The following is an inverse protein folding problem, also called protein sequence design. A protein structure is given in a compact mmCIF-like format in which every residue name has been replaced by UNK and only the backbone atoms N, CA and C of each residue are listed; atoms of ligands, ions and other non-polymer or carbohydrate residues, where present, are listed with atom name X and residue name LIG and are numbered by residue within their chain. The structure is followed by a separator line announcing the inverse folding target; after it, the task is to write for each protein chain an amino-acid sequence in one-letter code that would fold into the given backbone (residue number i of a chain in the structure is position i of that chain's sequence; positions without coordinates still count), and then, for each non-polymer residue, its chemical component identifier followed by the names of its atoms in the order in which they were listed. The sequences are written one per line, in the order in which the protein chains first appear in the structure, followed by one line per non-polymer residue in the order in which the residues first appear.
data_IF_203959658735
#
_entry.id   IF_203959658735
#
_cell.length_a   1.000
_cell.length_b   1.000
_cell.length_c   1.000
_cell.angle_alpha   90.00
_cell.angle_beta   90.00
_cell.angle_gamma   90.00
#
_symmetry.space_group_name_H-M   'P 1'
#
loop_
_entity.id
_entity.type
_entity.pdbx_description
1 polymer ?
#
# COMPACT_ATOMS: atom_id res chain seq x y z
N UNK A 1 11.55 -28.71 -20.75
CA UNK A 1 12.25 -27.43 -20.41
C UNK A 1 13.89 -27.97 -19.91
N UNK A 2 14.60 -27.21 -20.32
CA UNK A 2 16.06 -28.01 -19.13
C UNK A 2 16.08 -27.74 -17.99
N UNK A 3 16.65 -28.18 -17.04
CA UNK A 3 17.00 -28.08 -15.86
C UNK A 3 17.28 -26.46 -15.48
N UNK A 4 18.59 -26.34 -15.87
CA UNK A 4 18.92 -24.39 -15.96
C UNK A 4 17.73 -23.31 -16.76
N UNK A 5 16.84 -23.83 -17.49
CA UNK A 5 15.64 -22.94 -17.65
C UNK A 5 15.16 -22.75 -16.74
N UNK A 6 14.61 -24.19 -15.79
CA UNK A 6 13.64 -24.20 -14.97
C UNK A 6 13.88 -23.07 -13.67
N UNK A 7 15.16 -23.45 -13.48
CA UNK A 7 15.94 -22.30 -12.24
C UNK A 7 16.05 -20.93 -12.47
N UNK A 8 16.08 -20.24 -13.71
CA UNK A 8 16.02 -19.11 -14.20
C UNK A 8 14.71 -18.62 -14.61
N UNK A 9 13.61 -19.06 -14.82
CA UNK A 9 12.04 -18.72 -14.71
C UNK A 9 11.62 -18.81 -12.44
N UNK A 10 12.10 -19.91 -11.62
CA UNK A 10 11.92 -19.61 -10.76
C UNK A 10 12.76 -18.11 -9.82
N UNK A 11 13.17 -18.35 -10.28
CA UNK A 11 14.44 -17.29 -9.93
C UNK A 11 14.02 -15.92 -10.14
N UNK A 12 13.29 -15.48 -11.54
CA UNK A 12 12.31 -14.37 -11.93
C UNK A 12 11.08 -14.15 -11.58
N UNK A 13 10.69 -15.43 -10.97
CA UNK A 13 9.32 -15.43 -10.32
C UNK A 13 9.73 -14.65 -8.70
N UNK A 14 10.40 -15.05 -8.25
CA UNK A 14 10.80 -15.12 -6.69
C UNK A 14 11.23 -13.67 -7.09
N UNK A 15 12.17 -12.84 -7.92
CA UNK A 15 12.44 -11.84 -7.99
C UNK A 15 11.16 -10.63 -8.22
N UNK A 16 10.28 -11.02 -9.15
CA UNK A 16 8.76 -10.11 -9.03
C UNK A 16 8.02 -10.00 -8.16
N UNK A 17 8.03 -11.25 -7.19
CA UNK A 17 7.59 -10.79 -5.93
C UNK A 17 7.89 -10.66 -5.22
N UNK A 18 9.23 -9.98 -4.40
CA UNK A 18 9.47 -9.39 -4.17
C UNK A 18 9.89 -7.99 -4.03
N UNK A 19 9.74 -7.67 -5.92
CA UNK A 19 9.81 -6.49 -6.12
C UNK A 19 8.33 -6.01 -6.09
N UNK A 20 7.27 -6.51 -6.19
CA UNK A 20 5.93 -6.07 -5.74
C UNK A 20 5.63 -6.19 -4.24
N UNK A 21 6.00 -6.75 -2.93
CA UNK A 21 6.77 -6.37 -1.73
C UNK A 21 7.20 -4.86 -1.69
N UNK A 22 8.62 -4.76 -1.87
CA UNK A 22 9.08 -3.67 -1.66
C UNK A 22 8.24 -2.41 -2.18
N UNK A 23 7.45 -2.46 -3.49
CA UNK A 23 6.64 -1.58 -3.87
C UNK A 23 5.73 -1.62 -2.94
N UNK A 24 5.42 -2.11 -2.14
CA UNK A 24 3.62 -1.86 -1.13
C UNK A 24 4.59 -1.40 0.20
N UNK A 25 5.75 -1.52 0.72
CA UNK A 25 6.39 -1.35 1.46
C UNK A 25 6.84 0.73 1.29
N UNK A 26 6.96 1.25 0.08
CA UNK A 26 7.31 2.20 -0.38
C UNK A 26 5.91 2.86 -0.47
N UNK A 27 4.98 2.26 -0.78
CA UNK A 27 3.85 3.05 -0.99
C UNK A 27 3.23 3.21 0.34
N UNK A 28 2.91 2.41 1.09
CA UNK A 28 2.71 2.82 2.82
C UNK A 28 3.44 3.65 3.21
N UNK A 29 5.17 3.71 3.10
CA UNK A 29 5.58 4.45 3.94
C UNK A 29 5.44 6.09 3.09
N UNK A 30 5.34 6.04 1.99
CA UNK A 30 4.98 7.67 1.30
C UNK A 30 3.55 8.29 1.99
N UNK A 31 2.49 6.78 1.84
CA UNK A 31 1.59 7.15 2.78
C UNK A 31 1.55 7.96 4.25
N UNK A 32 2.15 7.14 5.10
CA UNK A 32 2.29 7.69 6.48
C UNK A 32 2.56 9.05 6.26
N UNK A 33 3.82 9.45 5.66
CA UNK A 33 4.71 10.79 5.30
C UNK A 33 3.34 11.90 4.93
N UNK A 34 3.04 11.56 3.81
CA UNK A 34 2.20 12.15 3.34
C UNK A 34 1.00 12.78 4.48
N UNK A 35 0.17 11.49 5.11
CA UNK A 35 -0.86 11.79 6.06
C UNK A 35 -0.21 12.22 7.13
N UNK A 36 0.84 12.53 7.88
CA UNK A 36 1.30 13.06 9.18
C UNK A 36 1.40 14.49 8.69
N UNK A 37 1.89 15.09 7.44
CA UNK A 37 2.03 16.51 6.66
C UNK A 37 0.64 17.09 6.40
N UNK A 38 -0.73 16.05 5.86
CA UNK A 38 -1.53 16.71 5.63
C UNK A 38 -2.70 16.68 7.65
N UNK A 39 -2.07 15.92 8.10
CA UNK A 39 -3.20 16.22 9.84
C UNK A 39 -2.43 17.19 10.18
N UNK A 40 -1.35 17.33 10.30
CA UNK A 40 -0.57 18.94 10.59
C UNK A 40 -0.86 19.83 10.10
N UNK A 41 -1.26 19.97 8.66
CA UNK A 41 -1.08 21.18 7.81
C UNK A 41 -2.76 21.37 8.24
N UNK A 42 -3.96 20.68 8.39
CA UNK A 42 -4.70 20.83 8.83
C UNK A 42 -5.63 21.51 10.43
N UNK A 43 -4.84 20.77 11.29
CA UNK A 43 -4.66 21.83 12.17
C UNK A 43 -4.21 22.84 12.21
N UNK A 44 -3.20 23.24 11.33
CA UNK A 44 -2.47 24.82 11.29
C UNK A 44 -3.73 25.61 11.04
N UNK A 45 -4.19 25.14 9.90
CA UNK A 45 -5.27 25.93 9.13
C UNK A 45 -6.71 25.43 10.10
N UNK A 46 -7.25 24.77 10.65
CA UNK A 46 -8.51 25.01 11.57
C UNK A 46 -7.92 26.36 13.12
N UNK A 47 -6.33 26.24 13.28
CA UNK A 47 -6.53 26.97 14.47
C UNK A 47 -5.86 28.74 13.82
N UNK A 48 -5.79 29.04 12.67
CA UNK A 48 -6.04 30.28 11.95
C UNK A 48 -7.18 30.87 12.08
N UNK A 49 -7.45 32.33 12.65
CA UNK A 49 -8.96 32.75 13.26
C UNK A 49 -9.20 33.13 11.33
N UNK A 50 -10.44 33.86 10.94
CA UNK A 50 -10.60 34.03 9.32
C UNK A 50 -10.64 35.52 9.82
N UNK A 51 -9.45 36.13 9.26
CA UNK A 51 -8.71 37.63 8.67
C UNK A 51 -8.61 37.66 7.81
N UNK A 52 -9.23 39.01 7.13
CA UNK A 52 -8.46 39.22 5.65
C UNK A 52 -8.40 38.12 4.42
N UNK A 53 -7.54 38.93 3.51
CA UNK A 53 -7.37 38.25 2.07
C UNK A 53 -6.95 36.48 2.34
N UNK A 54 -6.32 36.24 3.36
CA UNK A 54 -5.95 34.84 3.73
C UNK A 54 -7.06 33.55 4.31
N UNK A 55 -8.39 34.46 4.43
CA UNK A 55 -9.34 33.74 4.67
C UNK A 55 -9.92 32.87 3.63
N UNK A 56 -10.03 33.37 2.71
CA UNK A 56 -10.33 32.60 1.14
C UNK A 56 -9.24 31.56 0.68
N UNK A 57 -8.24 32.06 0.66
CA UNK A 57 -6.91 30.39 0.87
C UNK A 57 -6.96 29.58 1.98
N UNK A 58 -7.53 29.83 2.91
CA UNK A 58 -7.54 29.09 4.43
C UNK A 58 -9.22 28.38 4.59
N UNK A 59 -9.74 28.81 3.95
CA UNK A 59 -11.28 28.20 3.39
C UNK A 59 -10.94 27.06 3.15
N UNK A 60 -10.12 27.74 1.40
CA UNK A 60 -9.80 26.25 0.19
C UNK A 60 -9.35 25.36 0.64
N UNK A 61 -8.27 25.23 1.69
CA UNK A 61 -7.37 24.60 2.54
C UNK A 61 -8.22 23.51 3.14
N UNK A 62 -8.93 24.30 3.84
CA UNK A 62 -9.53 23.66 4.56
C UNK A 62 -10.56 22.54 4.69
N UNK A 63 -11.26 22.72 3.34
CA UNK A 63 -11.88 21.60 2.69
C UNK A 63 -11.04 20.72 1.81
N UNK A 64 -10.25 21.11 0.73
CA UNK A 64 -9.27 20.81 0.22
C UNK A 64 -8.46 19.38 0.69
N UNK A 65 -7.62 19.61 2.09
CA UNK A 65 -7.01 18.70 2.68
C UNK A 65 -7.59 17.73 3.07
N UNK A 66 -9.08 17.52 4.02
CA UNK A 66 -9.70 16.81 3.99
C UNK A 66 -9.77 15.38 2.77
N UNK A 67 -10.18 16.15 1.62
CA UNK A 67 -10.20 15.23 0.32
C UNK A 67 -9.39 14.74 -0.22
N UNK A 68 -7.93 15.11 0.13
CA UNK A 68 -6.72 14.37 -0.50
C UNK A 68 -6.37 13.42 0.30
N UNK A 69 -6.41 14.24 1.90
CA UNK A 69 -6.58 12.82 3.02
C UNK A 69 -6.66 11.79 3.00
N UNK A 70 -8.46 11.51 2.08
CA UNK A 70 -9.25 10.40 1.93
C UNK A 70 -8.61 9.88 0.32
N UNK A 71 -8.36 10.55 0.06
CA UNK A 71 -8.00 9.96 -1.70
C UNK A 71 -6.60 9.15 -1.67
N UNK A 72 -6.11 9.81 -1.08
CA UNK A 72 -4.42 8.86 -0.98
C UNK A 72 -4.73 7.63 -0.58
N UNK A 73 -5.07 7.16 0.72
CA UNK A 73 -5.45 6.08 1.64
C UNK A 73 -6.39 5.38 0.62
N UNK A 74 -7.58 5.87 -0.26
CA UNK A 74 -7.71 5.05 -1.49
C UNK A 74 -6.93 4.60 -2.29
N UNK A 75 -6.55 5.33 -2.88
CA UNK A 75 -5.15 5.03 -3.82
C UNK A 75 -4.35 3.78 -3.51
N UNK A 76 -3.67 4.32 -2.45
CA UNK A 76 -2.78 3.11 -1.67
C UNK A 76 -3.67 1.85 -1.54
N UNK A 77 -4.66 1.52 -1.40
CA UNK A 77 -5.29 0.56 -1.18
C UNK A 77 -5.61 -0.49 -2.66
N UNK A 78 -5.85 0.53 -3.13
CA UNK A 78 -6.04 -0.02 -4.90
C UNK A 78 -4.56 -0.58 -5.65
N UNK A 79 -3.88 -0.15 -5.15
CA UNK A 79 -2.31 -0.15 -5.48
C UNK A 79 -1.97 -1.43 -4.69
N UNK A 80 -2.43 -1.78 -3.43
CA UNK A 80 -2.04 -3.02 -2.67
C UNK A 80 -2.76 -4.13 -3.34
N UNK A 81 -3.93 -4.25 -3.41
CA UNK A 81 -4.80 -4.43 -4.05
C UNK A 81 -4.19 -4.91 -5.39
N UNK A 82 -3.93 -4.33 -6.24
CA UNK A 82 -3.54 -4.72 -7.76
C UNK A 82 -1.80 -5.65 -7.77
N UNK A 83 -1.04 -4.98 -6.66
CA UNK A 83 0.39 -6.24 -6.23
C UNK A 83 -0.05 -7.20 -5.80
N UNK A 84 -1.13 -7.40 -5.02
CA UNK A 84 -1.88 -8.48 -4.20
C UNK A 84 -2.01 -9.83 -5.66
N UNK A 85 -2.72 -9.24 -5.96
CA UNK A 85 -3.10 -9.94 -7.38
C UNK A 85 -1.99 -10.44 -8.40
N UNK A 86 -1.14 -9.61 -8.72
CA UNK A 86 0.22 -9.89 -9.14
C UNK A 86 1.15 -11.25 -8.51
N UNK A 87 0.84 -10.69 -7.29
CA UNK A 87 2.00 -11.84 -6.28
C UNK A 87 0.96 -13.12 -6.53
N UNK A 88 0.03 -13.26 -6.42
CA UNK A 88 -0.70 -14.30 -6.32
C UNK A 88 -0.72 -15.10 -7.81
N UNK A 89 -0.94 -14.15 -8.58
CA UNK A 89 -0.65 -14.94 -9.95
C UNK A 89 0.48 -15.78 -10.33
N UNK A 90 1.69 -14.90 -9.51
CA UNK A 90 2.98 -15.25 -9.67
C UNK A 90 3.14 -16.52 -9.34
N UNK A 91 2.58 -16.61 -7.91
CA UNK A 91 2.91 -17.57 -6.55
C UNK A 91 2.12 -19.01 -7.05
N UNK A 92 0.65 -18.41 -8.12
CA UNK A 92 0.64 -19.99 -8.78
C UNK A 92 1.12 -20.58 -9.73
N UNK A 93 1.42 -19.66 -10.97
CA UNK A 93 2.80 -19.91 -11.65
C UNK A 93 3.72 -20.76 -11.14
N UNK A 94 4.07 -20.06 -10.03
CA UNK A 94 5.70 -20.81 -9.21
C UNK A 94 4.77 -22.44 -9.35
N UNK A 95 4.01 -22.44 -8.40
CA UNK A 95 3.24 -24.04 -7.95
C UNK A 95 3.24 -24.67 -8.73
N UNK A 96 2.66 -24.37 -10.15
CA UNK A 96 2.06 -24.85 -11.50
C UNK A 96 3.67 -25.64 -12.02
N UNK A 97 4.82 -24.52 -11.88
CA UNK A 97 6.06 -24.96 -12.28
C UNK A 97 6.57 -26.20 -11.39
N UNK A 98 6.73 -25.35 -9.88
CA UNK A 98 6.72 -27.28 -9.32
C UNK A 98 6.28 -27.89 -9.08
N UNK A 99 4.76 -28.53 -9.39
CA UNK A 99 4.07 -29.67 -9.66
C UNK A 99 4.10 -30.52 -10.87
N UNK A 100 4.96 -29.53 -11.70
CA UNK A 100 5.26 -30.22 -13.12
C UNK A 100 6.45 -31.01 -13.34
N UNK A 101 7.27 -30.31 -12.63
CA UNK A 101 8.67 -31.05 -12.45
C UNK A 101 9.12 -31.63 -11.42
N UNK A 102 9.46 -33.14 -11.60
CA UNK A 102 10.48 -33.87 -10.90
C UNK A 102 11.13 -33.42 -9.79
N UNK A 103 11.90 -31.57 -10.22
CA UNK A 103 12.68 -31.20 -9.22
C UNK A 103 12.63 -30.76 -7.71
N UNK A 104 11.95 -31.81 -7.05
CA UNK A 104 11.64 -31.77 -5.60
C UNK A 104 12.99 -31.69 -4.61
N UNK A 105 14.09 -32.18 -5.28
CA UNK A 105 15.16 -32.29 -5.00
C UNK A 105 16.41 -31.27 -5.38
N UNK A 106 15.88 -30.54 -6.03
CA UNK A 106 16.69 -29.10 -6.94
C UNK A 106 16.83 -27.92 -5.65
N UNK A 107 18.13 -27.81 -5.38
CA UNK A 107 18.58 -26.40 -4.53
C UNK A 107 18.07 -25.37 -5.44
N UNK A 108 16.76 -24.50 -5.45
CA UNK A 108 16.76 -23.45 -5.98
C UNK A 108 15.90 -22.46 -4.86
N UNK A 109 15.93 -21.56 -5.21
CA UNK A 109 15.46 -20.52 -4.12
C UNK A 109 14.15 -20.33 -3.63
N UNK A 110 14.23 -21.34 -2.23
CA UNK A 110 12.97 -21.65 -2.30
C UNK A 110 11.61 -20.28 -1.69
N UNK A 111 10.69 -20.13 -2.64
CA UNK A 111 10.14 -18.93 -2.38
C UNK A 111 9.15 -19.17 -0.59
N UNK A 112 9.76 -19.07 0.75
CA UNK A 112 9.61 -19.35 1.98
C UNK A 112 8.36 -18.87 2.42
N UNK A 113 7.14 -19.77 2.60
CA UNK A 113 5.89 -19.95 2.59
C UNK A 113 5.65 -19.92 4.61
N UNK A 114 6.74 -18.10 4.88
CA UNK A 114 6.38 -17.64 6.45
C UNK A 114 5.17 -17.05 6.66
N UNK A 115 3.85 -17.87 6.54
CA UNK A 115 2.23 -17.27 6.76
C UNK A 115 2.48 -16.02 7.47
N UNK A 116 3.32 -15.76 8.78
CA UNK A 116 3.27 -15.10 9.99
C UNK A 116 3.77 -14.00 8.80
N UNK A 117 5.20 -13.81 8.15
CA UNK A 117 5.39 -12.53 7.13
C UNK A 117 4.70 -12.16 5.71
N UNK A 118 3.95 -12.90 5.45
CA UNK A 118 2.48 -13.08 4.62
C UNK A 118 1.23 -11.98 4.70
N UNK A 119 0.92 -12.39 6.25
CA UNK A 119 -0.06 -12.26 6.79
C UNK A 119 0.33 -10.55 7.43
N UNK A 120 1.13 -11.10 8.29
CA UNK A 120 1.85 -8.92 8.77
C UNK A 120 2.44 -7.97 7.65
N UNK A 121 2.88 -8.97 6.77
CA UNK A 121 3.53 -7.89 5.43
C UNK A 121 2.38 -7.11 5.19
N UNK A 122 1.18 -8.10 4.67
CA UNK A 122 -0.12 -7.33 3.93
C UNK A 122 -1.09 -7.00 5.10
N UNK A 123 -0.92 -7.13 5.81
CA UNK A 123 -2.31 -6.55 7.20
C UNK A 123 -1.78 -4.79 7.56
N UNK A 124 -0.50 -4.73 7.91
CA UNK A 124 0.01 -3.49 8.16
C UNK A 124 -0.67 -2.55 7.31
N UNK A 125 -0.03 -2.58 5.61
CA UNK A 125 -0.36 -1.76 4.53
C UNK A 125 -1.29 -1.34 4.70
N UNK A 126 -2.73 -2.17 4.44
CA UNK A 126 -3.97 -2.50 4.56
C UNK A 126 -4.66 -1.39 5.92
N UNK A 127 -4.09 -1.99 6.70
CA UNK A 127 -4.47 -1.54 8.47
C UNK A 127 -3.86 0.23 8.58
N UNK A 128 -3.15 0.48 8.06
CA UNK A 128 -2.64 1.68 7.79
C UNK A 128 -3.92 2.53 6.94
N UNK A 129 -3.64 1.98 6.37
CA UNK A 129 -4.73 2.57 4.84
C UNK A 129 -6.07 2.66 5.44
N UNK A 130 -6.55 1.84 5.91
CA UNK A 130 -7.74 1.83 6.56
C UNK A 130 -8.14 2.73 7.20
N UNK A 131 -7.28 2.78 8.70
CA UNK A 131 -7.01 3.70 9.67
C UNK A 131 -6.93 5.20 9.22
N UNK A 132 -6.05 5.40 8.47
CA UNK A 132 -5.90 7.16 8.03
C UNK A 132 -7.40 7.37 7.03
N UNK A 133 -7.58 6.38 6.21
CA UNK A 133 -9.59 6.73 5.75
C UNK A 133 -10.16 6.87 6.38
N UNK A 134 -10.49 5.80 7.77
CA UNK A 134 -11.47 6.72 8.39
C UNK A 134 -11.24 7.96 9.81
N UNK A 135 -10.17 7.93 9.28
CA UNK A 135 -9.71 8.99 10.41
C UNK A 135 -9.92 10.56 9.64
N UNK A 136 -9.98 10.86 8.31
CA UNK A 136 -10.74 11.99 7.64
C UNK A 136 -11.87 11.89 7.12
N UNK A 137 -12.44 10.56 7.03
CA UNK A 137 -14.20 10.42 6.92
C UNK A 137 -14.37 11.16 8.26
N UNK A 138 -14.04 10.78 9.33
CA UNK A 138 -14.24 11.77 10.75
C UNK A 138 -14.48 12.81 10.55
N UNK A 139 -13.05 13.51 10.01
CA UNK A 139 -12.84 14.75 10.22
C UNK A 139 -14.05 15.30 9.18
N UNK A 140 -14.49 14.87 7.84
CA UNK A 140 -15.46 15.31 6.68
C UNK A 140 -16.39 15.46 7.29
N UNK A 141 -16.92 14.15 8.12
CA UNK A 141 -18.19 14.29 9.03
C UNK A 141 -18.38 15.36 10.22
N UNK A 142 -17.23 15.68 10.83
CA UNK A 142 -17.49 16.77 11.67
C UNK A 142 -17.19 18.08 11.37
N UNK A 143 -16.91 18.50 10.04
CA UNK A 143 -17.11 19.60 9.73
C UNK A 143 -18.20 19.97 8.66
N UNK A 144 -18.83 19.10 8.48
CA UNK A 144 -20.54 19.09 7.72
C UNK A 144 -20.88 19.31 8.89
N UNK A 145 -20.91 19.00 10.28
CA UNK A 145 -21.74 19.33 11.20
C UNK A 145 -21.33 20.59 12.23
N UNK A 146 -20.25 21.20 12.04
CA UNK A 146 -19.93 22.97 12.40
C UNK A 146 -20.30 23.70 11.47
#
# INVERSE_FOLDING_TARGET
MSEGQLIAKLSLIASEIRHENELIGQRTTWLVIAQSFLFGTFVAVVGQGSEGAKASIGALLFVLIPFVGVLLPVLVLLAVGAASFAIWEWRAEHDRLCAASAAKDLDWPRVGHRFLLTVFGHALPVGVSIGFLLAWIVVLIAMRRA
#
